data_IF_123949371363
#
_entry.id   IF_123949371363
#
_cell.length_a   1.000
_cell.length_b   1.000
_cell.length_c   1.000
_cell.angle_alpha   90.00
_cell.angle_beta   90.00
_cell.angle_gamma   90.00
#
_symmetry.space_group_name_H-M   'P 1'
#
loop_
_entity.id
_entity.type
_entity.pdbx_description
1 polymer ?
#
# COMPACT_ATOMS: atom_id res chain seq x y z
N UNK A 1 -1.06 -13.22 20.25
CA UNK A 1 -1.24 -12.95 18.67
C UNK A 1 -1.79 -11.64 18.64
N UNK A 2 -1.46 -10.55 17.77
CA UNK A 2 -1.77 -9.33 17.80
C UNK A 2 -3.36 -9.25 17.76
N UNK A 3 -3.82 -9.80 16.56
CA UNK A 3 -5.23 -10.49 16.73
C UNK A 3 -5.85 -10.34 17.48
N UNK A 4 -5.65 -11.20 18.60
CA UNK A 4 -6.68 -11.79 19.54
C UNK A 4 -6.37 -10.55 20.75
N UNK A 5 -5.03 -10.12 20.61
CA UNK A 5 -5.33 -8.52 21.51
C UNK A 5 -5.84 -7.61 21.22
N UNK A 6 -6.42 -7.36 19.97
CA UNK A 6 -7.05 -6.15 19.46
C UNK A 6 -9.16 -6.48 20.10
N UNK A 7 -8.86 -7.25 20.57
CA UNK A 7 -10.19 -7.90 21.15
C UNK A 7 -10.15 -7.97 22.40
N UNK A 8 -9.22 -8.86 23.35
CA UNK A 8 -9.31 -8.67 24.69
C UNK A 8 -8.45 -7.77 25.37
N UNK A 9 -7.79 -6.70 24.91
CA UNK A 9 -7.10 -5.34 25.34
C UNK A 9 -7.49 -3.87 24.61
N UNK A 10 -8.54 -3.88 24.17
CA UNK A 10 -8.56 -2.83 23.45
C UNK A 10 -7.79 -1.50 23.51
N UNK A 11 -7.50 -1.13 24.71
CA UNK A 11 -7.02 0.38 25.20
C UNK A 11 -5.31 0.11 25.13
N UNK A 12 -4.57 -0.67 25.59
CA UNK A 12 -3.65 -1.35 25.54
C UNK A 12 -3.01 -1.18 24.15
N UNK A 13 -4.42 -1.88 23.15
CA UNK A 13 -3.64 -2.26 21.68
C UNK A 13 -3.55 -0.69 20.89
N UNK A 14 -4.68 -0.11 21.36
CA UNK A 14 -4.67 1.34 20.65
C UNK A 14 -3.51 2.24 21.23
N UNK A 15 -2.41 2.14 22.50
CA UNK A 15 -1.64 2.66 23.16
C UNK A 15 -0.12 2.12 22.16
N UNK A 16 0.01 1.12 21.63
CA UNK A 16 0.90 0.35 20.84
C UNK A 16 0.55 0.67 19.75
N UNK A 17 -0.50 1.02 19.18
CA UNK A 17 -0.93 1.51 17.74
C UNK A 17 -0.61 2.82 17.58
N UNK A 18 -0.61 3.54 18.76
CA UNK A 18 -0.28 4.95 18.69
C UNK A 18 1.78 5.26 18.81
N UNK A 19 2.28 4.26 19.19
CA UNK A 19 4.04 3.89 19.56
C UNK A 19 4.04 3.77 17.91
N UNK A 20 3.90 3.10 17.32
CA UNK A 20 3.94 2.69 16.14
C UNK A 20 3.64 3.25 15.18
N UNK A 21 2.67 4.04 15.37
CA UNK A 21 2.44 5.42 14.31
C UNK A 21 3.25 6.67 14.58
N UNK A 22 3.51 7.04 15.55
CA UNK A 22 4.44 8.01 16.13
C UNK A 22 6.01 7.33 15.44
N UNK A 23 6.64 6.29 15.96
CA UNK A 23 7.82 6.05 15.31
C UNK A 23 7.70 6.00 13.97
N UNK A 24 6.93 5.47 12.68
CA UNK A 24 6.64 5.79 11.38
C UNK A 24 6.66 7.08 11.18
N UNK A 25 5.86 7.94 11.76
CA UNK A 25 6.20 9.53 11.22
C UNK A 25 7.69 10.26 11.35
N UNK A 26 8.21 9.85 12.75
CA UNK A 26 9.36 10.26 12.67
C UNK A 26 10.39 9.24 11.73
N UNK A 27 10.15 8.06 11.34
CA UNK A 27 10.63 7.69 10.39
C UNK A 27 11.11 8.28 8.94
N UNK A 28 9.97 8.53 8.84
CA UNK A 28 8.95 9.33 7.09
C UNK A 28 9.90 10.47 7.26
N UNK A 29 9.97 11.53 8.08
CA UNK A 29 10.10 12.84 8.57
C UNK A 29 11.99 12.35 7.87
N UNK A 30 12.45 11.99 8.71
CA UNK A 30 13.44 11.30 8.68
C UNK A 30 13.94 11.62 7.20
N UNK A 31 13.40 9.86 6.73
CA UNK A 31 13.54 9.88 5.22
C UNK A 31 13.35 11.04 4.15
N UNK A 32 12.40 11.85 4.61
CA UNK A 32 12.49 13.15 3.93
C UNK A 32 13.42 14.06 3.67
N UNK A 33 13.81 14.74 4.90
CA UNK A 33 14.92 14.94 5.08
C UNK A 33 15.92 14.76 4.58
N UNK A 34 16.18 13.56 4.20
CA UNK A 34 17.81 13.04 3.64
C UNK A 34 17.42 13.26 2.07
N UNK A 35 16.10 13.55 1.78
CA UNK A 35 15.89 13.26 0.04
C UNK A 35 15.75 12.55 -0.93
N UNK A 36 14.92 12.27 0.29
CA UNK A 36 13.87 11.43 -0.59
C UNK A 36 12.78 11.65 -1.16
N UNK A 37 12.55 11.39 -2.55
CA UNK A 37 11.79 12.20 -3.55
C UNK A 37 10.24 11.83 -3.39
N UNK A 38 9.98 10.46 -2.93
CA UNK A 38 8.93 9.92 -2.29
C UNK A 38 8.74 8.78 -1.10
N UNK A 39 7.57 8.95 -0.72
CA UNK A 39 7.47 7.61 0.90
C UNK A 39 6.74 7.33 0.41
N UNK A 40 7.15 5.31 0.85
CA UNK A 40 5.90 4.66 0.99
C UNK A 40 6.06 4.32 2.11
N UNK A 41 4.50 3.45 2.49
CA UNK A 41 4.13 2.96 3.68
C UNK A 41 3.64 1.49 3.69
N UNK A 42 4.36 0.60 3.96
CA UNK A 42 4.04 -1.09 3.97
C UNK A 42 3.13 -1.69 4.47
N UNK A 43 1.91 -1.49 4.57
CA UNK A 43 1.33 -2.66 5.80
C UNK A 43 0.83 -3.98 4.63
N UNK A 44 1.95 -4.73 4.77
CA UNK A 44 2.12 -6.11 4.70
C UNK A 44 0.76 -6.99 5.30
N UNK A 45 0.84 -6.59 6.34
CA UNK A 45 -0.16 -7.45 7.15
C UNK A 45 -1.85 -7.38 7.24
N UNK A 46 -1.82 -6.01 6.13
CA UNK A 46 -3.80 -6.01 6.50
C UNK A 46 -4.40 -6.24 6.11
N UNK A 47 -4.15 -7.50 5.02
CA UNK A 47 -5.18 -8.79 5.04
C UNK A 47 -5.45 -9.56 6.48
N UNK A 48 -4.80 -9.21 7.36
CA UNK A 48 -4.95 -9.96 8.70
C UNK A 48 -5.88 -9.34 9.53
N UNK A 49 -6.55 -8.04 9.31
CA UNK A 49 -7.35 -7.31 10.10
C UNK A 49 -8.36 -7.49 9.39
N UNK A 50 -9.03 -7.85 10.12
CA UNK A 50 -10.56 -8.27 10.41
C UNK A 50 -11.26 -6.69 9.68
N UNK A 51 -11.95 -7.18 8.48
CA UNK A 51 -12.72 -5.78 7.75
C UNK A 51 -13.65 -4.60 8.89
N UNK A 52 -13.90 -4.96 10.06
CA UNK A 52 -14.80 -4.39 11.28
C UNK A 52 -13.86 -3.52 11.81
N UNK A 53 -12.05 -3.80 12.03
CA UNK A 53 -11.10 -3.03 12.88
C UNK A 53 -10.61 -2.31 11.42
N UNK A 54 -10.58 -2.62 10.38
CA UNK A 54 -9.72 -2.06 8.99
C UNK A 54 -9.98 -0.11 9.21
N UNK A 55 -11.21 0.05 9.64
CA UNK A 55 -10.97 1.57 9.87
C UNK A 55 -10.15 1.86 10.88
N UNK A 56 -9.63 1.71 11.91
CA UNK A 56 -9.36 2.22 13.12
C UNK A 56 -7.67 1.50 12.89
N UNK A 57 -7.60 0.46 12.59
CA UNK A 57 -5.98 -0.25 11.93
C UNK A 57 -5.37 -0.01 11.09
N UNK A 58 -5.98 0.32 10.27
CA UNK A 58 -5.13 0.75 8.96
C UNK A 58 -5.52 1.84 8.29
N UNK A 59 -6.51 2.55 8.21
CA UNK A 59 -7.30 4.08 7.84
C UNK A 59 -6.32 4.72 8.46
N UNK A 60 -6.92 4.99 10.29
CA UNK A 60 -6.78 5.78 10.60
C UNK A 60 -5.00 6.42 10.83
N UNK A 61 -4.54 5.54 11.26
CA UNK A 61 -2.92 5.44 10.98
C UNK A 61 -2.32 6.00 10.26
N UNK A 62 -2.90 5.94 8.49
CA UNK A 62 -2.31 6.47 7.69
C UNK A 62 -2.58 8.02 7.81
N UNK A 63 -3.90 8.30 7.83
CA UNK A 63 -4.46 9.55 7.98
C UNK A 63 -3.84 10.42 8.92
N UNK A 64 -3.22 9.39 10.22
CA UNK A 64 -2.93 10.60 11.34
C UNK A 64 -1.14 10.70 10.24
N UNK A 65 -0.43 9.46 9.70
CA UNK A 65 0.74 9.91 9.41
C UNK A 65 0.72 10.92 8.42
N UNK A 66 -0.02 10.95 7.57
CA UNK A 66 0.19 12.33 6.26
C UNK A 66 -0.22 13.31 6.93
N UNK A 67 -0.83 13.56 7.90
CA UNK A 67 -1.33 14.61 8.56
C UNK A 67 -0.29 15.45 8.92
N UNK A 68 0.33 14.43 10.08
CA UNK A 68 1.56 14.63 10.38
C UNK A 68 2.78 15.48 9.92
N UNK A 69 3.05 14.67 8.56
CA UNK A 69 3.77 14.73 7.53
C UNK A 69 3.72 16.35 6.82
N UNK A 70 2.55 16.48 6.68
CA UNK A 70 1.99 17.94 5.80
C UNK A 70 1.95 18.63 7.46
N UNK A 71 2.15 18.76 8.66
CA UNK A 71 2.51 19.51 9.68
C UNK A 71 3.89 19.95 9.76
N UNK A 72 4.67 18.73 9.55
CA UNK A 72 6.19 19.20 9.17
C UNK A 72 6.70 20.04 8.33
N UNK A 73 5.67 20.09 7.27
CA UNK A 73 5.79 20.70 6.20
C UNK A 73 6.66 19.73 4.61
N UNK A 74 6.68 18.62 4.82
CA UNK A 74 6.87 17.61 3.92
C UNK A 74 5.81 17.54 2.72
N UNK A 75 6.19 17.17 1.38
CA UNK A 75 5.11 17.67 0.52
C UNK A 75 5.83 16.29 -0.10
N UNK A 76 6.40 15.42 -0.21
CA UNK A 76 6.90 14.35 -0.52
C UNK A 76 5.57 13.66 -1.14
N UNK A 77 5.23 12.60 -2.15
CA UNK A 77 4.34 12.06 -2.29
C UNK A 77 4.73 10.62 -1.72
N UNK A 78 3.09 10.13 -0.91
CA UNK A 78 3.01 9.13 -0.45
C UNK A 78 2.15 8.11 -0.67
N UNK A 79 2.95 6.91 -0.77
CA UNK A 79 2.26 5.96 -1.50
C UNK A 79 2.10 4.51 -0.52
N UNK A 80 0.62 4.15 -0.28
CA UNK A 80 0.19 3.17 0.74
C UNK A 80 0.50 2.13 0.03
N UNK A 81 0.74 0.83 0.57
CA UNK A 81 0.26 -0.67 0.47
C UNK A 81 -0.49 -1.72 1.44
N UNK A 82 -1.69 -1.12 1.82
CA UNK A 82 -2.26 -2.01 2.37
C UNK A 82 -2.28 -3.35 1.57
N UNK A 83 -1.55 -4.31 1.96
CA UNK A 83 -1.63 -5.74 1.19
C UNK A 83 -2.78 -6.85 1.66
N UNK A 84 -3.30 -6.95 0.20
CA UNK A 84 -4.15 -8.53 0.38
C UNK A 84 -5.64 -7.45 1.42
N UNK A 85 -5.82 -6.07 0.86
CA UNK A 85 -7.23 -5.64 1.79
C UNK A 85 -8.47 -6.01 1.25
N UNK A 86 -8.22 -6.52 -0.68
CA UNK A 86 -9.20 -6.87 -1.28
C UNK A 86 -10.37 -5.72 -1.49
N UNK A 87 -11.61 -6.08 -1.53
CA UNK A 87 -12.60 -4.97 -1.35
C UNK A 87 -12.14 -3.45 -0.51
N UNK A 88 -11.57 -3.85 0.63
CA UNK A 88 -11.21 -2.80 1.36
C UNK A 88 -10.25 -1.42 0.56
N UNK A 89 -9.40 -1.90 -0.53
CA UNK A 89 -8.99 -0.35 -1.27
C UNK A 89 -10.08 0.49 -1.67
N UNK A 90 -11.22 0.36 -1.85
CA UNK A 90 -12.02 1.09 -2.25
C UNK A 90 -11.96 2.24 -0.96
N UNK A 91 -12.31 1.78 0.89
CA UNK A 91 -12.19 2.64 1.11
C UNK A 91 -10.59 3.30 1.67
N UNK A 92 -10.11 2.43 1.60
CA UNK A 92 -8.73 2.95 1.50
C UNK A 92 -8.29 3.93 1.22
N UNK A 93 -8.48 3.85 -0.04
CA UNK A 93 -8.38 5.28 -1.65
C UNK A 93 -9.32 6.56 -0.76
N UNK A 94 -10.52 6.27 -0.67
CA UNK A 94 -11.27 7.17 -0.71
C UNK A 94 -11.06 7.77 0.60
N UNK A 95 -10.36 7.45 1.47
CA UNK A 95 -10.34 7.96 2.93
C UNK A 95 -9.27 8.58 3.45
N UNK A 96 -8.57 7.71 2.74
CA UNK A 96 -6.76 8.52 3.04
C UNK A 96 -6.25 9.32 2.59
N UNK A 97 -5.24 10.57 2.78
CA UNK A 97 -4.57 11.09 1.53
C UNK A 97 -3.58 10.81 0.93
N UNK A 98 -3.62 9.39 0.31
CA UNK A 98 -2.45 9.22 -0.23
C UNK A 98 -2.53 9.92 -1.82
N UNK A 99 -1.18 10.02 -2.15
CA UNK A 99 -1.13 10.00 -3.61
C UNK A 99 -1.01 8.91 -4.65
N UNK A 100 -0.44 7.93 -3.82
CA UNK A 100 -0.54 6.46 -4.93
C UNK A 100 -1.38 5.69 -4.40
N UNK A 101 -1.39 4.27 -4.39
CA UNK A 101 -1.47 3.03 -3.66
C UNK A 101 -1.16 2.13 -4.57
N UNK A 102 -0.14 1.23 -3.61
CA UNK A 102 0.39 0.21 -4.64
C UNK A 102 -0.61 -1.05 -4.24
N UNK A 103 -0.72 -1.94 -5.34
CA UNK A 103 -1.63 -2.69 -4.92
C UNK A 103 -0.28 -4.43 -5.60
N UNK A 104 -1.62 -5.48 -4.77
CA UNK A 104 -0.62 -6.70 -5.07
C UNK A 104 -1.12 -7.64 -5.86
N UNK A 105 -0.45 -8.87 -6.27
CA UNK A 105 -0.40 -9.56 -7.60
C UNK A 105 -1.62 -10.13 -7.24
N UNK A 106 -2.70 -10.26 -6.17
CA UNK A 106 -4.40 -10.67 -6.16
C UNK A 106 -5.56 -9.75 -6.53
N UNK A 107 -4.58 -8.40 -6.46
CA UNK A 107 -6.18 -7.15 -7.23
C UNK A 107 -6.26 -7.71 -8.74
N UNK A 108 -7.10 -7.95 -9.18
CA UNK A 108 -7.66 -7.39 -10.45
C UNK A 108 -7.06 -6.24 -11.21
N UNK A 109 -6.76 -6.08 -11.98
CA UNK A 109 -6.12 -4.91 -12.44
C UNK A 109 -6.98 -3.81 -13.03
N UNK A 110 -8.09 -4.58 -13.78
CA UNK A 110 -9.03 -4.36 -14.88
C UNK A 110 -10.48 -3.48 -13.71
N UNK A 111 -10.19 -4.38 -12.75
CA UNK A 111 -11.29 -3.98 -11.24
C UNK A 111 -10.62 -2.94 -11.06
N UNK A 112 -9.58 -2.59 -10.98
CA UNK A 112 -9.21 -1.55 -9.84
C UNK A 112 -9.07 -0.30 -11.06
N UNK A 113 -8.74 -0.64 -12.17
CA UNK A 113 -7.92 0.55 -13.07
C UNK A 113 -9.40 1.19 -13.33
N UNK A 114 -10.87 0.22 -13.29
CA UNK A 114 -12.65 1.11 -13.66
C UNK A 114 -12.39 1.48 -12.05
N UNK A 115 -12.43 1.12 -10.80
CA UNK A 115 -13.01 1.52 -9.55
C UNK A 115 -11.97 2.41 -8.72
N UNK A 116 -11.19 2.60 -8.78
CA UNK A 116 -10.16 3.17 -8.12
C UNK A 116 -9.90 4.59 -8.58
N UNK A 117 -10.12 5.69 -7.45
CA UNK A 117 -9.90 7.15 -7.78
C UNK A 117 -8.87 7.38 -9.09
N UNK A 118 -9.43 8.23 -9.48
CA UNK A 118 -8.34 8.51 -10.93
C UNK A 118 -6.96 9.55 -10.36
N UNK A 119 -7.23 10.39 -9.34
CA UNK A 119 -6.82 10.97 -8.96
C UNK A 119 -5.41 10.50 -8.06
N UNK A 120 -5.78 8.93 -7.73
CA UNK A 120 -4.66 8.46 -7.26
C UNK A 120 -3.63 7.52 -8.10
N UNK A 121 -2.22 7.60 -8.05
CA UNK A 121 -1.46 7.00 -9.35
C UNK A 121 -1.32 5.48 -8.46
N UNK A 122 -1.89 4.32 -9.74
CA UNK A 122 -1.83 3.00 -9.43
C UNK A 122 -0.19 2.43 -9.16
N UNK A 123 0.28 1.59 -8.26
CA UNK A 123 1.67 1.44 -8.11
C UNK A 123 1.47 0.11 -8.31
N UNK A 124 2.25 -1.19 -9.46
CA UNK A 124 2.02 -2.75 -9.65
C UNK A 124 1.49 -2.96 -10.70
N UNK A 125 1.48 -4.35 -10.67
CA UNK A 125 1.00 -5.33 -9.73
C UNK A 125 1.35 -6.93 -10.09
N UNK A 126 2.54 -6.59 -11.44
CA UNK A 126 3.06 -7.97 -11.28
C UNK A 126 3.32 -8.89 -10.82
N UNK A 127 2.99 -10.24 -10.83
CA UNK A 127 2.76 -11.33 -10.31
C UNK A 127 4.24 -12.02 -9.90
N UNK A 128 5.55 -11.35 -8.99
CA UNK A 128 6.71 -11.92 -8.70
C UNK A 128 6.95 -13.49 -9.50
N UNK A 129 5.85 -14.17 -9.19
CA UNK A 129 6.23 -15.36 -9.98
C UNK A 129 6.65 -15.67 -11.26
N UNK A 130 6.04 -14.69 -12.40
CA UNK A 130 5.84 -14.81 -13.76
C UNK A 130 7.52 -14.23 -14.13
N UNK A 131 8.17 -13.71 -12.99
CA UNK A 131 9.40 -13.36 -13.40
C UNK A 131 10.48 -14.77 -13.49
N UNK A 132 9.73 -15.73 -12.28
CA UNK A 132 10.76 -16.58 -12.61
C UNK A 132 10.27 -18.27 -13.65
N UNK A 133 9.27 -17.47 -14.02
CA UNK A 133 8.45 -18.29 -15.34
C UNK A 133 8.94 -17.91 -16.64
N UNK A 134 9.08 -16.62 -16.41
CA UNK A 134 9.81 -15.93 -17.80
C UNK A 134 8.80 -15.78 -18.91
N UNK A 135 9.60 -15.45 -20.31
CA UNK A 135 9.30 -15.79 -21.94
C UNK A 135 7.68 -15.12 -21.83
N UNK A 136 6.77 -15.77 -22.72
CA UNK A 136 5.32 -15.13 -23.20
C UNK A 136 4.55 -14.84 -22.38
N UNK A 137 4.43 -15.79 -21.39
CA UNK A 137 3.53 -15.53 -20.11
C UNK A 137 3.87 -14.74 -19.46
N UNK A 138 4.48 -14.24 -18.99
CA UNK A 138 5.21 -12.82 -18.64
C UNK A 138 5.12 -11.54 -19.52
N UNK A 139 5.39 -11.47 -20.62
CA UNK A 139 5.01 -10.30 -21.56
C UNK A 139 3.79 -10.36 -21.40
N UNK A 140 2.94 -11.39 -21.80
CA UNK A 140 1.27 -10.71 -22.01
C UNK A 140 0.86 -10.28 -20.61
N UNK A 141 1.65 -10.98 -19.33
CA UNK A 141 1.05 -10.33 -18.34
C UNK A 141 1.19 -8.86 -18.09
N UNK A 142 2.05 -8.22 -18.24
CA UNK A 142 2.92 -6.99 -18.74
C UNK A 142 2.39 -5.90 -19.21
N UNK A 143 1.90 -7.00 -20.93
CA UNK A 143 0.90 -6.14 -21.78
C UNK A 143 -0.42 -5.72 -20.77
N UNK A 144 -1.14 -6.93 -20.22
CA UNK A 144 -2.33 -6.50 -19.91
C UNK A 144 -2.71 -5.65 -18.83
N UNK A 145 -1.32 -5.09 -17.48
CA UNK A 145 -1.27 -4.42 -16.91
C UNK A 145 -1.14 -3.16 -17.73
N UNK A 146 -0.14 -2.73 -18.60
CA UNK A 146 -0.05 -1.87 -18.76
C UNK A 146 -1.39 -1.16 -20.05
N UNK A 147 -1.75 -2.27 -20.65
CA UNK A 147 -2.95 -1.77 -21.57
C UNK A 147 -4.10 -1.24 -20.25
N UNK A 148 -4.24 -1.70 -19.63
CA UNK A 148 -5.51 -1.88 -18.24
C UNK A 148 -5.28 -0.21 -17.83
N UNK A 149 -3.77 0.36 -17.76
CA UNK A 149 -3.32 1.15 -17.04
C UNK A 149 -3.04 2.63 -17.79
N UNK A 150 -3.43 2.56 -19.37
CA UNK A 150 -2.69 3.34 -20.51
C UNK A 150 -3.35 4.48 -20.28
N UNK A 151 -4.65 5.11 -19.43
CA UNK A 151 -5.30 6.20 -19.35
C UNK A 151 -5.01 6.60 -18.08
N UNK A 152 -4.57 6.56 -17.62
CA UNK A 152 -4.25 6.49 -15.69
C UNK A 152 -2.89 6.79 -15.45
N UNK A 153 -2.17 7.49 -14.26
CA UNK A 153 -1.09 7.52 -13.32
C UNK A 153 -0.92 6.45 -13.04
N UNK A 154 0.38 5.67 -13.29
CA UNK A 154 1.15 4.83 -13.30
C UNK A 154 2.34 4.19 -13.10
N UNK A 155 2.83 3.55 -11.43
CA UNK A 155 3.90 2.99 -11.90
C UNK A 155 4.58 1.69 -11.41
N UNK A 156 4.94 1.17 -12.72
CA UNK A 156 4.89 -0.03 -12.93
C UNK A 156 6.00 -0.73 -12.30
N UNK A 157 5.19 -1.86 -11.28
CA UNK A 157 5.77 -2.55 -10.21
C UNK A 157 5.42 -4.18 -9.72
N UNK A 158 6.03 -4.71 -9.38
CA UNK A 158 5.71 -6.45 -8.79
C UNK A 158 4.60 -5.82 -7.73
N UNK A 159 3.75 -6.72 -7.56
CA UNK A 159 2.89 -6.91 -6.59
C UNK A 159 3.31 -7.12 -5.04
N UNK A 160 4.81 -7.50 -5.11
CA UNK A 160 5.33 -8.22 -3.84
C UNK A 160 6.96 -7.98 -4.62
N UNK A 161 8.00 -8.16 -3.23
CA UNK A 161 9.01 -8.43 -3.59
C UNK A 161 9.27 -9.44 -4.35
N UNK A 162 10.61 -9.74 -4.41
CA UNK A 162 11.53 -11.02 -5.62
C UNK A 162 11.30 -12.11 -4.61
N UNK A 163 11.51 -13.16 -5.21
CA UNK A 163 11.69 -14.39 -4.22
C UNK A 163 13.13 -14.58 -4.40
N UNK A 164 14.26 -15.67 -3.69
CA UNK A 164 15.56 -16.12 -4.05
C UNK A 164 15.21 -16.40 -4.95
N UNK A 165 14.34 -17.65 -5.63
CA UNK A 165 14.47 -18.20 -6.93
C UNK A 165 14.25 -17.77 -8.26
N UNK A 166 14.04 -16.03 -7.77
CA UNK A 166 14.28 -14.94 -9.06
C UNK A 166 15.28 -15.24 -9.96
N UNK A 167 15.51 -15.28 -11.36
CA UNK A 167 16.75 -15.20 -11.80
C UNK A 167 17.44 -13.79 -11.69
N UNK A 168 18.40 -13.91 -12.10
CA UNK A 168 19.87 -12.63 -12.41
C UNK A 168 19.07 -12.33 -13.68
#
# INVERSE_FOLDING_TARGET
>A
NARKWMWDNDRQFDELLEIVTNATIGFLVLQARAGADALMLFDSWASAVPAHFRQRVVIEPVQKIIAALRGEGIKQPVIGFPKGIGEGLLAYCDQTPVDGVGLDHSVDIDWAAANLPRHITLQGNLDPLSLIAGGPSMHRAIDAILGALADRPHIFNLGHGITPETPE
#
